data_IF_495281445208
#
_entry.id   IF_495281445208
#
_cell.length_a   1.000
_cell.length_b   1.000
_cell.length_c   1.000
_cell.angle_alpha   90.00
_cell.angle_beta   90.00
_cell.angle_gamma   90.00
#
_symmetry.space_group_name_H-M   'P 1'
#
loop_
_entity.id
_entity.type
_entity.pdbx_description
1 polymer ?
#
# COMPACT_ATOMS: atom_id res chain seq x y z
N UNK A 1 -18.43 6.28 1.45
CA UNK A 1 -17.15 6.60 1.18
C UNK A 1 -16.30 5.45 0.99
N UNK A 2 -15.74 4.86 -0.33
CA UNK A 2 -14.74 3.94 -0.28
C UNK A 2 -13.25 4.12 -0.09
N UNK A 3 -12.61 3.91 0.38
CA UNK A 3 -11.35 4.01 0.63
C UNK A 3 -10.03 3.29 0.22
N UNK A 4 -9.31 2.95 -0.51
CA UNK A 4 -8.39 2.29 -1.17
C UNK A 4 -6.94 1.87 -0.14
N UNK A 5 -6.61 1.16 0.49
CA UNK A 5 -5.44 1.61 0.87
C UNK A 5 -4.33 0.44 0.46
N UNK A 6 -3.24 0.80 -0.11
CA UNK A 6 -2.24 -0.27 -0.51
C UNK A 6 -0.98 -0.59 0.45
N UNK A 7 -0.86 -1.83 0.88
CA UNK A 7 -0.11 -2.45 1.55
C UNK A 7 1.31 -3.10 0.95
N UNK A 8 2.05 -3.67 1.77
CA UNK A 8 3.23 -4.18 1.11
C UNK A 8 3.65 -5.34 2.51
N UNK A 9 4.64 -6.10 2.44
CA UNK A 9 4.81 -7.51 2.64
C UNK A 9 6.55 -7.18 2.57
N UNK A 10 6.82 -6.75 3.31
CA UNK A 10 8.96 -6.66 3.72
C UNK A 10 9.60 -7.25 4.49
N UNK A 11 10.61 -7.80 4.59
CA UNK A 11 11.46 -8.61 5.10
C UNK A 11 11.75 -7.54 6.79
N UNK A 12 11.92 -8.42 8.01
CA UNK A 12 11.94 -7.63 9.20
C UNK A 12 13.40 -6.67 9.21
N UNK A 13 12.90 -5.84 9.18
CA UNK A 13 14.14 -4.56 10.02
C UNK A 13 15.03 -5.17 10.25
N UNK A 14 15.17 -5.98 11.36
CA UNK A 14 16.10 -6.79 12.06
C UNK A 14 16.91 -8.28 10.98
N UNK A 15 15.89 -8.51 10.24
CA UNK A 15 15.93 -9.56 9.80
C UNK A 15 17.50 -9.91 8.80
N UNK A 16 18.58 -10.63 8.56
CA UNK A 16 19.66 -10.95 8.11
C UNK A 16 19.40 -11.48 6.74
N UNK A 17 19.42 -10.65 5.75
CA UNK A 17 19.16 -10.72 4.66
C UNK A 17 20.75 -11.82 3.56
N UNK A 18 20.44 -12.61 3.00
CA UNK A 18 21.64 -13.43 2.15
C UNK A 18 21.07 -13.15 0.77
N UNK A 19 21.85 -13.10 0.21
CA UNK A 19 21.89 -13.28 -1.29
C UNK A 19 22.05 -14.57 -1.87
N UNK A 20 20.13 -15.21 -2.85
CA UNK A 20 20.33 -16.15 -3.31
C UNK A 20 21.54 -16.28 -4.14
N UNK A 21 22.27 -17.56 -4.26
CA UNK A 21 23.49 -17.50 -5.32
C UNK A 21 23.62 -17.41 -6.89
N UNK A 22 22.60 -17.23 -7.26
CA UNK A 22 21.76 -16.66 -8.51
C UNK A 22 21.97 -14.90 -8.53
N UNK A 23 21.85 -14.64 -7.42
CA UNK A 23 22.51 -13.10 -7.37
C UNK A 23 21.15 -12.24 -7.45
N UNK A 24 20.17 -12.80 -8.22
CA UNK A 24 18.38 -12.46 -8.35
C UNK A 24 17.84 -11.80 -7.25
N UNK A 25 17.90 -12.72 -6.02
CA UNK A 25 16.92 -12.06 -4.77
C UNK A 25 17.53 -12.75 -3.87
N UNK A 26 17.12 -12.68 -2.99
CA UNK A 26 17.61 -13.19 -1.49
C UNK A 26 17.17 -14.35 -1.15
N UNK A 27 17.61 -14.94 -0.22
CA UNK A 27 17.20 -16.61 0.09
C UNK A 27 16.16 -15.98 1.51
N UNK A 28 15.13 -16.67 0.98
CA UNK A 28 13.59 -16.38 2.09
C UNK A 28 13.24 -16.89 3.00
N UNK A 29 14.30 -18.32 3.29
CA UNK A 29 14.54 -19.41 4.24
C UNK A 29 14.56 -18.71 5.25
N UNK A 30 13.49 -19.07 6.80
CA UNK A 30 14.08 -17.68 8.07
C UNK A 30 14.18 -17.13 7.76
N UNK A 31 13.96 -15.86 6.82
CA UNK A 31 13.65 -14.48 6.70
C UNK A 31 12.00 -14.48 7.63
N UNK A 32 12.06 -13.63 8.26
CA UNK A 32 10.67 -13.21 9.13
C UNK A 32 10.28 -12.01 7.64
N UNK A 33 8.99 -11.79 7.79
CA UNK A 33 8.15 -10.85 6.48
C UNK A 33 7.13 -10.21 7.42
N UNK A 34 7.00 -8.89 7.47
CA UNK A 34 6.38 -8.13 8.21
C UNK A 34 5.39 -7.24 7.59
N UNK A 35 4.41 -6.58 8.01
CA UNK A 35 3.43 -5.37 7.40
C UNK A 35 4.77 -4.27 7.00
N UNK A 36 5.25 -3.60 5.77
CA UNK A 36 5.68 -2.46 5.86
C UNK A 36 5.31 -1.11 7.13
N UNK A 37 6.53 -0.75 7.62
CA UNK A 37 5.71 0.44 8.67
C UNK A 37 5.01 1.62 8.35
N UNK A 38 5.40 2.09 6.95
CA UNK A 38 4.68 3.54 6.74
C UNK A 38 3.13 3.00 5.99
N UNK A 39 3.20 1.38 5.42
CA UNK A 39 1.98 0.90 5.47
C UNK A 39 0.59 1.47 6.35
N UNK A 40 0.96 0.80 7.55
CA UNK A 40 0.37 0.92 8.86
C UNK A 40 -0.08 2.51 9.27
N UNK A 41 0.60 2.70 8.95
CA UNK A 41 -0.11 4.62 9.17
C UNK A 41 -0.67 4.88 8.12
N UNK A 42 -1.05 4.31 6.79
CA UNK A 42 -1.69 4.40 5.91
C UNK A 42 -2.82 4.03 6.09
N UNK A 43 -3.12 2.54 6.52
CA UNK A 43 -3.93 2.04 7.20
C UNK A 43 -4.99 2.67 8.28
N UNK A 44 -4.00 3.14 9.47
CA UNK A 44 -4.77 3.74 10.36
C UNK A 44 -5.37 5.60 9.89
N UNK A 45 -4.86 5.56 9.40
CA UNK A 45 -5.46 6.99 8.63
C UNK A 45 -6.63 6.49 7.95
N UNK A 46 -6.33 5.53 7.18
CA UNK A 46 -8.09 5.34 6.31
C UNK A 46 -8.67 4.79 7.37
N UNK A 47 -8.80 3.78 8.33
CA UNK A 47 -9.62 3.55 9.16
C UNK A 47 -10.38 4.68 10.07
N UNK A 48 -9.31 5.70 10.41
CA UNK A 48 -9.85 6.97 11.09
C UNK A 48 -10.48 7.44 10.15
N UNK A 49 -10.58 7.82 8.81
CA UNK A 49 -11.79 8.13 8.01
C UNK A 49 -12.55 7.73 7.65
N UNK A 50 -12.60 6.80 7.39
CA UNK A 50 -13.63 5.88 7.20
C UNK A 50 -14.91 6.06 8.15
N UNK A 51 -14.21 5.14 9.54
CA UNK A 51 -15.08 5.80 11.00
C UNK A 51 -15.85 7.07 10.96
N UNK A 52 -14.91 8.50 10.83
CA UNK A 52 -15.80 9.37 10.46
C UNK A 52 -16.92 9.71 9.53
N UNK A 53 -16.37 8.88 8.73
CA UNK A 53 -17.45 9.21 7.59
C UNK A 53 -18.27 7.96 7.03
N UNK A 54 -18.50 6.95 7.49
CA UNK A 54 -19.93 5.64 7.62
C UNK A 54 -18.63 5.18 6.04
N UNK A 55 -17.67 5.35 5.64
CA UNK A 55 -17.24 4.30 4.85
C UNK A 55 -16.76 3.01 5.00
N UNK A 56 -15.66 2.95 4.11
CA UNK A 56 -15.51 1.19 4.55
C UNK A 56 -13.75 1.54 3.79
N UNK A 57 -13.03 0.55 4.09
CA UNK A 57 -11.53 0.41 3.83
C UNK A 57 -11.32 -0.53 3.12
N UNK A 58 -10.78 -1.04 2.13
CA UNK A 58 -10.55 -1.86 1.15
C UNK A 58 -8.76 -1.95 1.03
N UNK A 59 -8.44 -2.83 1.56
CA UNK A 59 -6.89 -3.06 1.25
C UNK A 59 -6.56 -3.73 0.50
N UNK A 60 -5.65 -3.29 -0.64
CA UNK A 60 -4.64 -4.23 -1.78
C UNK A 60 -3.10 -4.09 -1.85
N UNK A 61 -3.02 -5.58 -2.11
CA UNK A 61 -1.62 -5.88 -2.08
C UNK A 61 -1.27 -6.73 -3.49
N UNK A 62 0.02 -6.43 -3.70
CA UNK A 62 0.74 -7.17 -4.79
C UNK A 62 1.65 -7.99 -4.28
N UNK A 63 1.84 -9.35 -4.63
CA UNK A 63 2.81 -9.78 -3.76
C UNK A 63 2.81 -11.77 -4.09
N UNK A 64 3.62 -12.20 -3.38
CA UNK A 64 3.77 -13.56 -3.65
C UNK A 64 2.63 -14.08 -2.10
N UNK A 65 2.19 -15.48 -2.35
CA UNK A 65 1.65 -16.16 -1.60
C UNK A 65 1.29 -16.25 -0.20
N UNK A 66 2.94 -15.78 0.19
CA UNK A 66 3.18 -15.36 1.89
C UNK A 66 2.95 -14.00 1.96
N UNK A 67 2.33 -12.80 1.30
CA UNK A 67 1.96 -11.75 1.44
C UNK A 67 0.61 -11.59 2.08
N UNK A 68 0.22 -13.02 1.62
CA UNK A 68 -1.65 -13.19 2.05
C UNK A 68 -1.33 -13.27 3.82
N UNK A 69 -0.48 -13.59 5.04
CA UNK A 69 -0.47 -12.76 6.12
C UNK A 69 -0.41 -11.53 6.70
N UNK A 70 0.33 -10.15 5.50
CA UNK A 70 -0.08 -8.77 5.50
C UNK A 70 -1.19 -8.13 5.02
N UNK A 71 -1.92 -9.41 4.39
CA UNK A 71 -3.52 -8.69 4.02
C UNK A 71 -4.14 -9.16 5.53
N UNK A 72 -4.57 -10.50 5.75
CA UNK A 72 -4.64 -10.84 7.09
C UNK A 72 -4.63 -9.92 8.31
N UNK A 73 -3.51 -9.12 8.34
CA UNK A 73 -3.05 -8.36 9.15
C UNK A 73 -3.76 -7.04 9.39
N UNK A 74 -3.94 -6.50 7.97
CA UNK A 74 -4.66 -5.49 7.65
C UNK A 74 -6.86 -5.41 7.94
N UNK A 75 -6.90 -6.65 7.81
CA UNK A 75 -8.20 -7.25 8.09
C UNK A 75 -8.80 -7.27 9.37
N UNK A 76 -7.60 -7.62 10.15
CA UNK A 76 -7.54 -7.55 11.64
C UNK A 76 -7.54 -6.39 12.51
N UNK A 77 -6.77 -5.58 11.51
CA UNK A 77 -6.76 -3.84 12.39
C UNK A 77 -8.33 -3.24 11.64
N UNK A 78 -9.39 -3.57 10.90
CA UNK A 78 -10.54 -3.51 10.55
C UNK A 78 -10.65 -3.09 8.91
N UNK A 79 -10.27 -3.02 8.09
CA UNK A 79 -10.07 -2.94 7.23
C UNK A 79 -11.33 -4.61 6.70
N UNK A 80 -12.60 -3.54 5.78
CA UNK A 80 -13.92 -4.40 5.58
C UNK A 80 -13.43 -5.78 4.58
N UNK A 81 -12.67 -5.53 3.37
CA UNK A 81 -12.35 -6.64 2.92
C UNK A 81 -10.50 -5.85 2.05
N UNK A 82 -9.97 -7.24 1.36
CA UNK A 82 -8.73 -6.88 0.59
C UNK A 82 -8.76 -7.33 -0.79
N UNK A 83 -8.22 -6.94 -1.70
CA UNK A 83 -7.84 -7.59 -3.08
C UNK A 83 -6.72 -7.68 -2.75
N UNK A 84 -6.39 -9.45 -3.12
CA UNK A 84 -5.02 -9.26 -3.05
C UNK A 84 -4.34 -10.22 -4.37
N UNK A 85 -4.20 -9.10 -4.98
CA UNK A 85 -3.23 -9.99 -6.38
C UNK A 85 -1.33 -10.71 -6.48
N UNK A 86 -1.63 -11.89 -6.51
CA UNK A 86 -0.93 -12.97 -6.43
C UNK A 86 -0.31 -13.89 -7.95
N UNK A 87 -0.49 -13.39 -8.59
CA UNK A 87 -0.08 -13.75 -10.24
C UNK A 87 1.67 -13.60 -10.46
N UNK A 88 1.99 -14.71 -10.80
CA UNK A 88 3.57 -15.17 -10.79
C UNK A 88 3.97 -14.35 -11.93
N UNK A 89 3.16 -13.48 -12.72
CA UNK A 89 3.09 -12.83 -14.22
C UNK A 89 3.65 -11.48 -13.45
N UNK A 90 2.71 -10.99 -12.64
CA UNK A 90 2.73 -9.99 -11.42
C UNK A 90 3.82 -9.62 -10.61
N UNK A 91 5.10 -10.67 -10.34
CA UNK A 91 5.58 -11.29 -9.21
C UNK A 91 7.36 -10.46 -10.09
N UNK A 92 7.73 -10.16 -8.93
CA UNK A 92 8.96 -9.37 -9.62
C UNK A 92 9.41 -7.86 -10.61
N UNK A 93 8.22 -7.68 -10.63
CA UNK A 93 7.52 -6.38 -11.57
C UNK A 93 8.61 -5.13 -10.44
N UNK A 94 8.80 -3.60 -11.36
CA UNK A 94 9.34 -2.84 -10.88
C UNK A 94 8.40 -1.77 -10.15
N UNK A 95 8.42 -0.50 -9.84
CA UNK A 95 7.36 0.42 -9.13
C UNK A 95 6.50 0.87 -10.63
N UNK A 96 6.90 0.49 -11.44
CA UNK A 96 5.88 1.04 -13.03
C UNK A 96 4.86 -0.19 -13.00
N UNK A 97 4.88 -1.16 -13.25
CA UNK A 97 4.52 -2.30 -13.64
C UNK A 97 3.39 -2.89 -11.92
N UNK A 98 4.13 -2.69 -10.82
CA UNK A 98 3.27 -2.54 -9.57
C UNK A 98 2.04 -1.76 -9.29
N UNK A 99 2.91 -0.44 -9.76
CA UNK A 99 1.44 0.59 -9.92
C UNK A 99 0.57 0.43 -10.58
N UNK A 100 0.85 -0.09 -12.23
CA UNK A 100 -0.15 -0.53 -13.12
C UNK A 100 -1.17 -1.70 -12.77
N UNK A 101 -0.64 -2.26 -12.02
CA UNK A 101 -1.68 -3.51 -11.85
C UNK A 101 -2.56 -2.94 -10.30
N UNK A 102 -2.04 -2.22 -10.01
CA UNK A 102 -2.53 -2.28 -8.65
C UNK A 102 -3.69 -1.24 -8.70
N UNK A 103 -3.21 -0.40 -9.99
CA UNK A 103 -4.63 0.95 -10.80
C UNK A 103 -5.60 0.02 -11.09
N UNK A 104 -5.10 -0.64 -11.89
CA UNK A 104 -6.02 -1.42 -12.41
C UNK A 104 -7.59 -2.08 -11.25
N UNK A 105 -6.56 -2.65 -10.63
CA UNK A 105 -7.79 -3.32 -9.42
C UNK A 105 -8.32 -2.38 -8.51
N UNK A 106 -7.66 -1.27 -8.44
CA UNK A 106 -8.37 0.03 -7.93
C UNK A 106 -9.69 0.76 -8.77
N UNK A 107 -9.28 0.70 -9.80
CA UNK A 107 -10.03 0.73 -11.01
C UNK A 107 -11.76 0.85 -10.67
N UNK A 108 -11.31 -0.94 -10.71
CA UNK A 108 -12.27 -1.65 -10.78
C UNK A 108 -13.24 -1.79 -9.64
N UNK A 109 -12.92 -1.50 -8.77
CA UNK A 109 -13.08 -1.32 -7.23
C UNK A 109 -14.23 -0.24 -6.94
N UNK A 110 -13.89 0.90 -8.04
CA UNK A 110 -14.54 2.27 -7.86
C UNK A 110 -14.71 2.80 -6.13
N UNK A 111 -12.89 3.20 -6.38
CA UNK A 111 -12.92 3.68 -5.17
C UNK A 111 -12.62 5.70 -5.05
N UNK A 112 -13.06 6.57 -3.71
CA UNK A 112 -13.12 7.45 -3.94
C UNK A 112 -11.66 8.23 -3.10
N UNK A 113 -10.66 7.58 -2.60
CA UNK A 113 -9.74 8.03 -1.93
C UNK A 113 -8.73 6.86 -2.58
N UNK A 114 -7.46 6.91 -2.06
CA UNK A 114 -6.11 6.03 -2.01
C UNK A 114 -5.18 6.91 -1.33
N UNK A 115 -4.88 5.64 -0.35
CA UNK A 115 -3.69 5.87 0.54
C UNK A 115 -2.45 4.83 0.40
N UNK A 116 -1.48 5.33 0.78
CA UNK A 116 0.03 4.44 0.50
C UNK A 116 0.59 5.09 1.39
N UNK A 117 1.83 4.08 2.11
CA UNK A 117 2.69 4.32 2.55
C UNK A 117 3.71 5.31 2.09
N UNK A 118 4.60 6.00 2.48
CA UNK A 118 5.69 6.89 1.39
C UNK A 118 6.96 6.14 0.49
N UNK A 119 7.06 5.57 1.20
CA UNK A 119 8.29 3.88 0.85
C UNK A 119 8.07 2.72 1.66
N UNK A 120 8.46 1.56 0.60
CA UNK A 120 8.92 0.07 1.52
C UNK A 120 10.19 0.35 1.98
N UNK A 121 10.43 -0.33 3.32
CA UNK A 121 11.77 -0.49 3.87
C UNK A 121 12.75 -0.84 3.47
N UNK A 122 12.31 -2.12 2.17
CA UNK A 122 13.63 -2.79 1.50
C UNK A 122 13.74 -2.13 0.51
N UNK A 123 12.61 -1.70 -0.19
CA UNK A 123 13.39 -1.25 -1.83
C UNK A 123 13.51 0.10 -2.19
N UNK A 124 12.59 0.93 -1.17
CA UNK A 124 12.75 2.39 -0.98
C UNK A 124 12.17 2.97 -2.08
N UNK A 125 11.55 2.70 -3.21
CA UNK A 125 11.97 3.50 -4.45
C UNK A 125 10.57 4.45 -4.42
N UNK A 126 9.67 4.34 -3.36
CA UNK A 126 8.47 5.80 -2.94
C UNK A 126 8.21 6.14 -4.03
N UNK A 127 7.68 5.03 -5.05
CA UNK A 127 6.99 5.69 -6.53
C UNK A 127 5.91 5.30 -6.79
N UNK A 128 5.12 3.43 -5.81
CA UNK A 128 4.12 3.47 -6.39
C UNK A 128 3.06 3.94 -6.17
N UNK A 129 2.81 5.05 -5.30
CA UNK A 129 1.72 5.98 -4.97
C UNK A 129 1.09 6.51 -6.01
N UNK A 130 2.54 7.41 -6.51
CA UNK A 130 2.41 8.43 -7.93
C UNK A 130 2.29 7.69 -9.12
N UNK A 131 2.68 6.35 -9.31
CA UNK A 131 2.07 5.92 -10.50
C UNK A 131 0.94 5.62 -10.53
N UNK A 132 0.11 4.71 -9.09
CA UNK A 132 -1.36 4.60 -9.30
C UNK A 132 -1.98 5.70 -9.69
N UNK A 133 -1.01 7.52 -9.00
CA UNK A 133 -2.59 8.54 -8.98
C UNK A 133 -2.11 9.12 -10.58
N UNK A 134 -1.10 8.33 -11.53
CA UNK A 134 -0.98 8.39 -12.93
C UNK A 134 -1.76 7.89 -13.97
N UNK A 135 -1.57 7.02 -13.47
CA UNK A 135 -2.48 5.81 -14.05
C UNK A 135 -4.55 5.96 -13.77
N UNK A 136 -4.46 6.31 -12.63
CA UNK A 136 -5.85 7.10 -12.13
C UNK A 136 -6.18 8.27 -12.85
N UNK A 137 -5.29 9.13 -13.38
CA UNK A 137 -5.60 10.46 -13.59
C UNK A 137 -6.00 11.16 -12.45
N UNK A 138 -5.52 11.31 -11.56
CA UNK A 138 -5.96 11.64 -10.22
C UNK A 138 -4.70 12.33 -9.59
N UNK A 139 -5.10 13.96 -8.85
CA UNK A 139 -4.14 14.35 -8.25
C UNK A 139 -3.82 13.76 -7.11
N UNK A 140 -2.26 13.93 -6.52
CA UNK A 140 -2.03 13.19 -5.22
C UNK A 140 -0.58 14.01 -4.70
N UNK A 141 -0.67 13.63 -3.70
CA UNK A 141 0.45 14.57 -2.59
C UNK A 141 1.61 13.44 -1.84
N UNK A 142 2.28 13.80 -2.04
CA UNK A 142 3.28 12.97 -1.13
C UNK A 142 3.75 13.47 0.06
N UNK A 143 4.79 12.18 0.85
CA UNK A 143 5.49 13.24 2.58
C UNK A 143 3.90 13.78 3.29
N UNK A 144 2.80 13.38 3.17
CA UNK A 144 1.86 13.85 3.73
C UNK A 144 1.89 13.28 5.23
N UNK A 145 2.09 14.25 6.07
CA UNK A 145 1.40 13.63 7.77
C UNK A 145 0.68 14.03 8.00
N UNK A 146 -0.34 14.80 7.62
CA UNK A 146 -1.97 15.03 7.95
C UNK A 146 -2.84 14.75 7.37
N UNK A 147 -4.18 14.52 7.20
CA UNK A 147 -5.15 14.21 6.68
C UNK A 147 -6.40 15.26 6.88
N UNK A 148 -7.02 16.05 6.11
CA UNK A 148 -8.74 16.87 6.71
C UNK A 148 -9.31 16.89 5.52
N UNK A 149 -10.13 15.76 5.89
CA UNK A 149 -11.22 15.68 4.45
C UNK A 149 -12.29 16.62 5.10
N UNK A 150 -12.49 17.52 3.88
CA UNK A 150 -13.92 18.69 3.91
C UNK A 150 -15.14 17.90 4.34
N UNK A 151 -15.92 18.85 4.54
CA UNK A 151 -17.31 18.50 5.04
C UNK A 151 -17.65 17.96 4.34
N UNK A 152 -18.06 18.07 3.09
CA UNK A 152 -18.57 18.07 1.96
C UNK A 152 -17.96 16.89 0.79
N UNK A 153 -16.87 16.46 1.67
CA UNK A 153 -15.93 15.29 0.88
C UNK A 153 -15.67 14.91 -0.55
N UNK A 154 -15.66 16.40 -1.05
CA UNK A 154 -15.39 16.21 -2.61
C UNK A 154 -13.66 17.19 -2.06
N UNK A 155 -13.16 17.44 -1.00
CA UNK A 155 -11.53 18.04 -1.26
C UNK A 155 -11.18 17.35 0.02
N UNK A 156 -9.70 17.47 -0.05
CA UNK A 156 -8.58 16.97 0.77
C UNK A 156 -7.89 18.24 1.00
N UNK A 157 -7.28 18.72 2.50
CA UNK A 157 -6.46 19.10 2.71
C UNK A 157 -5.33 18.23 3.26
N UNK A 158 -4.23 18.69 2.80
CA UNK A 158 -3.25 17.74 3.30
C UNK A 158 -1.74 18.38 4.16
N UNK A 159 -1.43 17.98 5.27
CA UNK A 159 -0.21 18.77 5.64
C UNK A 159 0.99 17.77 5.15
N UNK A 160 2.23 18.68 4.71
CA UNK A 160 3.32 18.10 3.87
C UNK A 160 4.38 17.77 4.91
N UNK A 161 5.00 17.22 5.19
CA UNK A 161 6.60 17.29 5.65
C UNK A 161 7.47 18.11 4.70
N UNK A 162 7.99 18.71 4.89
CA UNK A 162 9.19 19.60 3.59
C UNK A 162 10.10 19.74 4.76
N UNK A 163 11.18 19.90 4.03
CA UNK A 163 12.72 20.15 4.64
C UNK A 163 12.70 21.05 4.84
#
# INVERSE_FOLDING_TARGET
MKIAVCVKQVPDAEARLRIRGDGAWIEEEGVTFVLNETDTYAVEEALQIAERTGGEVIAFCLGPERAREAVRKVLALGAARAVFLSDPALLGGDALATGRALAAAIRAEGVDLVLTGSASTDLGFAATGSVIAGELGWPHAWLVVGVELAEDRKSVRVTREME
#
